data_IF_449643368416
#
_entry.id   IF_449643368416
#
_cell.length_a   1.000
_cell.length_b   1.000
_cell.length_c   1.000
_cell.angle_alpha   90.00
_cell.angle_beta   90.00
_cell.angle_gamma   90.00
#
_symmetry.space_group_name_H-M   'P 1'
#
loop_
_entity.id
_entity.type
_entity.pdbx_description
1 polymer ?
#
# COMPACT_ATOMS: atom_id res chain seq x y z
N UNK A 1 -19.53 15.74 5.63
CA UNK A 1 -18.85 14.86 4.51
C UNK A 1 -17.78 14.05 5.31
N UNK A 2 -17.03 14.73 5.73
CA UNK A 2 -15.88 14.20 6.71
C UNK A 2 -16.64 13.14 7.84
N UNK A 3 -17.56 13.58 8.35
CA UNK A 3 -18.10 13.11 9.34
C UNK A 3 -18.41 11.85 8.90
N UNK A 4 -18.97 11.74 8.11
CA UNK A 4 -20.20 10.53 7.45
C UNK A 4 -19.15 10.02 6.98
N UNK A 5 -18.15 10.23 6.34
CA UNK A 5 -16.76 9.11 6.12
C UNK A 5 -16.16 8.49 7.32
N UNK A 6 -15.93 9.32 8.61
CA UNK A 6 -15.48 8.95 9.48
C UNK A 6 -16.37 8.01 10.37
N UNK A 7 -17.24 8.20 10.45
CA UNK A 7 -18.92 7.29 11.37
C UNK A 7 -18.50 5.79 9.98
N UNK A 8 -18.42 6.03 8.91
CA UNK A 8 -18.59 4.95 7.85
C UNK A 8 -17.03 4.22 8.36
N UNK A 9 -15.86 4.59 8.37
CA UNK A 9 -14.77 3.98 8.68
C UNK A 9 -15.14 3.28 10.19
N UNK A 10 -15.33 3.96 11.13
CA UNK A 10 -15.05 3.28 12.01
C UNK A 10 -16.48 2.28 12.33
N UNK A 11 -17.78 2.47 12.03
CA UNK A 11 -18.48 1.40 11.61
C UNK A 11 -18.33 0.11 11.12
N UNK A 12 -17.10 0.51 9.71
CA UNK A 12 -16.22 -0.95 9.28
C UNK A 12 -15.37 -1.18 9.85
N UNK A 13 -14.77 -0.87 10.81
CA UNK A 13 -13.87 -1.54 11.80
C UNK A 13 -14.49 -1.75 13.10
N UNK A 14 -15.54 -1.48 13.71
CA UNK A 14 -16.25 -2.12 14.11
C UNK A 14 -17.03 -3.70 13.57
N UNK A 15 -17.31 -3.68 12.72
CA UNK A 15 -17.93 -4.47 11.78
C UNK A 15 -16.55 -5.79 11.72
N UNK A 16 -15.49 -5.40 11.41
CA UNK A 16 -14.17 -5.52 11.09
C UNK A 16 -13.29 -6.46 12.61
N UNK A 17 -14.17 -6.20 13.86
CA UNK A 17 -13.61 -6.15 14.85
C UNK A 17 -14.38 -7.07 15.57
N UNK A 18 -15.95 -7.16 15.44
CA UNK A 18 -16.95 -7.73 15.87
C UNK A 18 -17.29 -9.52 15.17
N UNK A 19 -16.01 -10.00 13.93
CA UNK A 19 -16.33 -11.09 13.30
C UNK A 19 -15.09 -11.93 13.72
N UNK A 20 -15.10 -12.55 14.41
CA UNK A 20 -13.69 -13.10 14.49
C UNK A 20 -13.21 -14.60 13.75
N UNK A 21 -13.93 -14.41 12.62
CA UNK A 21 -13.13 -14.76 10.96
C UNK A 21 -11.93 -13.60 10.62
N UNK A 22 -12.75 -12.32 10.46
CA UNK A 22 -11.77 -11.32 9.92
C UNK A 22 -10.88 -10.86 11.51
N UNK A 23 -11.12 -11.23 12.63
CA UNK A 23 -10.40 -10.87 13.26
C UNK A 23 -8.78 -11.78 13.39
N UNK A 24 -9.27 -12.77 12.54
CA UNK A 24 -7.75 -13.20 12.00
C UNK A 24 -7.32 -12.67 10.53
N UNK A 25 -8.08 -11.74 9.99
CA UNK A 25 -7.38 -11.10 8.96
C UNK A 25 -6.97 -9.74 9.28
N UNK A 26 -7.49 -9.09 10.41
CA UNK A 26 -7.33 -7.98 11.30
C UNK A 26 -6.04 -7.93 12.16
N UNK A 27 -5.72 -9.72 12.49
CA UNK A 27 -4.58 -9.97 12.98
C UNK A 27 -3.43 -10.23 12.73
N UNK A 28 -3.70 -10.06 11.24
CA UNK A 28 -2.17 -10.50 10.27
C UNK A 28 -2.51 -8.75 9.26
N UNK A 29 -3.59 -8.32 9.55
CA UNK A 29 -3.38 -6.80 8.94
C UNK A 29 -2.47 -5.86 10.12
N UNK A 30 -3.05 -6.09 11.45
CA UNK A 30 -2.51 -5.30 12.60
C UNK A 30 -1.13 -5.92 13.34
N UNK A 31 -0.88 -7.26 12.49
CA UNK A 31 0.40 -7.54 13.13
C UNK A 31 1.13 -7.13 12.05
N UNK A 32 1.41 -6.22 11.42
CA UNK A 32 1.92 -4.97 10.24
C UNK A 32 2.17 -3.70 11.77
N UNK A 33 1.57 -3.69 12.32
CA UNK A 33 1.51 -2.53 13.49
C UNK A 33 2.42 -2.91 14.37
N UNK A 34 2.99 -4.16 14.82
CA UNK A 34 4.07 -4.18 15.71
C UNK A 34 4.81 -5.25 14.89
N UNK A 35 6.43 -4.51 15.07
CA UNK A 35 7.43 -5.54 14.55
C UNK A 35 8.05 -5.34 13.26
N UNK A 36 9.28 -4.73 12.89
CA UNK A 36 10.26 -4.41 11.69
C UNK A 36 9.73 -4.87 10.33
N UNK A 37 9.80 -4.91 9.45
CA UNK A 37 9.78 -6.09 8.29
C UNK A 37 10.76 -7.19 8.49
N UNK A 38 10.26 -8.57 8.62
CA UNK A 38 10.51 -9.89 8.70
C UNK A 38 11.21 -10.00 6.98
N UNK A 39 12.53 -10.09 6.64
CA UNK A 39 12.92 -9.32 5.14
C UNK A 39 12.40 -10.79 4.23
N UNK A 40 11.53 -12.29 4.71
CA UNK A 40 11.74 -13.67 4.42
C UNK A 40 10.29 -14.15 4.28
N UNK A 41 9.24 -13.64 5.06
CA UNK A 41 7.85 -14.94 5.15
C UNK A 41 7.07 -14.39 5.14
N UNK A 42 6.38 -13.39 3.71
CA UNK A 42 5.41 -13.62 3.12
C UNK A 42 5.22 -12.53 2.07
N UNK A 43 6.35 -12.54 1.05
CA UNK A 43 6.47 -11.85 -0.03
C UNK A 43 5.36 -13.43 -1.17
N UNK A 44 4.72 -14.74 -0.42
CA UNK A 44 3.57 -15.09 -1.12
C UNK A 44 1.98 -14.51 -1.41
N UNK A 45 1.49 -14.21 -0.60
CA UNK A 45 0.99 -13.39 -0.63
C UNK A 45 0.44 -12.23 -1.71
N UNK A 46 1.78 -11.37 -1.54
CA UNK A 46 1.73 -10.28 -2.52
C UNK A 46 1.77 -10.61 -4.17
N UNK A 47 2.89 -11.54 -4.30
CA UNK A 47 2.70 -12.13 -5.64
C UNK A 47 1.68 -12.28 -6.61
N UNK A 48 0.60 -12.70 -6.04
CA UNK A 48 -0.80 -12.99 -6.55
C UNK A 48 -1.25 -11.46 -7.08
N UNK A 49 -1.38 -10.85 -6.62
CA UNK A 49 -2.20 -9.55 -7.03
C UNK A 49 -1.44 -8.30 -7.87
N UNK A 50 0.38 -8.87 -7.66
CA UNK A 50 1.21 -8.28 -8.93
C UNK A 50 1.08 -8.49 -10.18
N UNK A 51 0.35 -9.70 -9.77
CA UNK A 51 0.17 -10.29 -11.63
C UNK A 51 -0.84 -9.46 -12.17
N UNK A 52 -1.72 -8.89 -11.86
CA UNK A 52 -2.94 -8.21 -12.70
C UNK A 52 -2.27 -6.72 -12.76
N UNK A 53 -1.31 -6.16 -12.11
CA UNK A 53 -1.00 -5.24 -11.80
C UNK A 53 0.51 -4.70 -12.76
N UNK A 54 0.73 -5.51 -13.25
CA UNK A 54 2.25 -5.83 -14.22
C UNK A 54 2.86 -4.64 -14.62
N UNK A 55 1.62 -4.55 -15.65
CA UNK A 55 1.38 -3.11 -16.60
C UNK A 55 1.60 -1.98 -16.07
N UNK A 56 1.09 -1.73 -14.67
CA UNK A 56 0.98 -0.59 -14.00
C UNK A 56 2.34 -0.31 -13.06
N UNK A 57 2.70 -1.74 -12.72
CA UNK A 57 4.53 -1.25 -12.61
C UNK A 57 5.32 -1.18 -13.37
N UNK A 58 5.53 -1.46 -14.47
CA UNK A 58 6.61 -1.43 -15.35
C UNK A 58 6.68 -0.24 -16.05
N UNK A 59 5.27 0.46 -16.13
CA UNK A 59 5.17 1.94 -16.34
C UNK A 59 5.60 2.91 -15.07
N UNK A 60 5.64 2.48 -14.01
CA UNK A 60 5.77 2.97 -12.95
C UNK A 60 7.39 2.93 -12.82
N UNK A 61 8.07 2.15 -12.93
CA UNK A 61 9.79 1.62 -12.95
C UNK A 61 10.22 2.73 -14.54
N UNK A 62 9.64 2.36 -15.45
CA UNK A 62 10.23 3.32 -16.63
C UNK A 62 10.32 4.77 -16.42
N UNK A 63 8.78 5.13 -15.76
CA UNK A 63 8.46 6.43 -15.46
C UNK A 63 10.15 6.75 -14.17
N UNK A 64 10.21 5.63 -13.20
CA UNK A 64 10.98 6.34 -12.20
C UNK A 64 12.53 6.57 -12.64
N UNK A 65 12.97 5.59 -13.69
CA UNK A 65 13.99 4.95 -13.81
C UNK A 65 14.38 6.15 -14.75
N UNK A 66 13.51 6.72 -16.10
CA UNK A 66 13.74 8.37 -16.55
C UNK A 66 14.25 9.11 -15.75
N UNK A 67 13.15 9.43 -14.64
CA UNK A 67 13.60 10.58 -14.14
C UNK A 67 14.90 10.42 -13.38
N UNK A 68 14.80 9.48 -12.94
CA UNK A 68 15.99 9.11 -11.85
C UNK A 68 17.24 9.39 -12.59
N UNK A 69 17.33 9.14 -13.66
CA UNK A 69 18.65 9.97 -14.61
C UNK A 69 18.55 11.55 -14.86
N UNK A 70 17.58 12.46 -14.93
CA UNK A 70 17.99 13.46 -14.82
C UNK A 70 17.89 14.19 -13.54
N UNK A 71 17.22 14.04 -12.58
CA UNK A 71 16.51 14.24 -11.59
C UNK A 71 17.56 13.44 -10.16
N UNK A 72 18.33 14.15 -9.06
CA UNK A 72 18.86 13.48 -7.81
C UNK A 72 17.73 13.27 -7.00
N UNK A 73 16.50 14.08 -7.22
CA UNK A 73 15.48 13.77 -5.97
C UNK A 73 14.11 13.83 -7.35
N UNK A 74 13.74 12.64 -7.49
CA UNK A 74 12.12 12.19 -8.45
C UNK A 74 10.76 11.58 -7.51
N UNK A 75 9.87 11.58 -8.09
CA UNK A 75 8.94 10.65 -7.44
C UNK A 75 7.92 10.61 -8.26
N UNK A 76 6.86 9.61 -8.12
CA UNK A 76 5.56 9.57 -8.56
C UNK A 76 4.71 9.22 -7.16
N UNK A 77 3.23 9.34 -7.20
CA UNK A 77 1.92 9.51 -6.63
C UNK A 77 1.16 8.75 -7.04
N UNK A 78 1.07 7.60 -6.83
CA UNK A 78 -0.44 6.72 -6.61
C UNK A 78 -1.21 6.73 -6.16
N UNK A 79 -2.74 7.40 -7.06
CA UNK A 79 -3.52 7.80 -6.31
C UNK A 79 -4.70 6.94 -6.99
N UNK A 80 -5.59 7.07 -6.62
CA UNK A 80 -7.10 5.83 -6.58
C UNK A 80 -7.71 5.57 -5.61
N UNK A 81 -8.71 5.07 -5.41
CA UNK A 81 -10.11 4.87 -4.54
C UNK A 81 -9.56 4.00 -3.29
N UNK A 82 -9.99 4.14 -2.30
CA UNK A 82 -9.66 3.10 -1.24
C UNK A 82 -10.01 2.24 -1.38
N UNK A 83 -9.62 0.95 -1.36
CA UNK A 83 -9.59 -0.77 -1.84
C UNK A 83 -8.83 -0.76 -2.94
N UNK A 84 -8.75 0.14 -3.84
CA UNK A 84 -8.21 -0.30 -5.38
C UNK A 84 -6.99 -0.69 -5.10
N UNK A 85 -5.94 -1.06 -4.50
CA UNK A 85 -5.29 -2.06 -4.45
C UNK A 85 -3.60 -0.69 -4.81
N UNK A 86 -3.64 0.53 -4.03
CA UNK A 86 -2.80 1.16 -4.07
C UNK A 86 -1.17 0.92 -3.92
N UNK A 87 -1.36 0.19 -2.46
CA UNK A 87 -0.41 -0.14 -0.97
C UNK A 87 0.04 -1.23 -1.74
N UNK A 88 -0.95 -2.44 -2.41
CA UNK A 88 -0.26 -3.35 -3.25
C UNK A 88 0.40 -3.02 -4.18
N UNK A 89 0.49 -2.09 -5.35
CA UNK A 89 1.18 -2.06 -5.71
C UNK A 89 2.57 -1.41 -5.93
N UNK A 90 2.22 -0.57 -4.60
CA UNK A 90 3.63 -0.06 -4.39
C UNK A 90 4.73 -1.49 -3.35
N UNK A 91 4.08 -2.07 -3.04
CA UNK A 91 4.79 -3.14 -2.90
C UNK A 91 5.39 -4.55 -4.00
N UNK A 92 4.75 -4.10 -4.78
CA UNK A 92 4.99 -4.88 -6.14
C UNK A 92 6.45 -4.00 -6.92
N UNK A 93 5.99 -2.83 -7.01
CA UNK A 93 7.08 -2.08 -6.98
C UNK A 93 8.53 -2.42 -6.22
N UNK A 94 8.39 -2.26 -4.91
CA UNK A 94 9.54 -2.76 -4.10
C UNK A 94 10.19 -3.93 -4.54
N UNK A 95 9.64 -5.12 -4.48
CA UNK A 95 9.97 -6.09 -4.74
C UNK A 95 10.42 -6.51 -6.39
N UNK A 96 10.03 -6.11 -7.38
CA UNK A 96 10.88 -5.85 -8.83
C UNK A 96 11.64 -4.79 -8.90
N UNK A 97 12.45 -3.61 -7.72
CA UNK A 97 12.91 -2.75 -7.40
C UNK A 97 14.01 -3.61 -6.90
N UNK A 98 13.82 -4.60 -6.22
CA UNK A 98 15.08 -5.43 -5.03
C UNK A 98 15.70 -6.82 -6.34
N UNK A 99 14.67 -6.97 -6.75
CA UNK A 99 14.97 -8.31 -8.32
C UNK A 99 16.12 -7.46 -9.30
N UNK A 100 15.73 -6.35 -9.69
CA UNK A 100 16.23 -5.69 -11.10
C UNK A 100 17.24 -5.07 -10.31
N UNK A 101 17.56 -4.41 -9.15
CA UNK A 101 18.57 -3.59 -8.86
C UNK A 101 18.91 -3.61 -7.78
N UNK A 102 19.75 -4.90 -7.47
CA UNK A 102 20.51 -5.61 -6.50
C UNK A 102 21.06 -4.14 -5.60
N UNK A 103 21.53 -3.37 -5.95
CA UNK A 103 22.33 -2.70 -5.77
C UNK A 103 21.81 -1.07 -4.65
N UNK A 104 20.41 -1.09 -5.25
CA UNK A 104 19.58 -0.16 -5.09
C UNK A 104 18.78 -0.57 -3.80
N UNK A 105 18.87 0.69 -2.24
CA UNK A 105 17.97 0.47 -1.31
C UNK A 105 16.41 0.86 -1.59
N UNK A 106 15.77 0.19 -0.65
CA UNK A 106 14.55 -0.01 -0.51
C UNK A 106 13.62 0.40 0.60
N UNK A 107 13.02 1.36 0.93
CA UNK A 107 13.22 1.76 2.59
C UNK A 107 11.38 2.11 2.24
N UNK A 108 10.65 1.51 3.01
CA UNK A 108 9.14 1.59 3.47
C UNK A 108 8.59 2.44 4.43
N UNK A 109 7.66 3.85 4.46
CA UNK A 109 7.55 3.96 5.68
C UNK A 109 5.84 4.37 5.63
N UNK A 110 5.16 3.65 6.58
CA UNK A 110 4.13 3.97 6.70
C UNK A 110 3.39 5.77 7.57
N UNK A 111 2.63 6.18 6.94
CA UNK A 111 2.60 7.73 7.31
C UNK A 111 1.16 7.72 8.26
N UNK A 112 1.40 8.26 9.34
CA UNK A 112 0.47 8.14 10.14
C UNK A 112 0.09 9.56 10.79
N UNK A 113 -0.88 9.92 11.38
CA UNK A 113 -1.50 11.21 12.05
C UNK A 113 0.12 12.20 12.54
N UNK A 114 0.00 13.13 12.73
CA UNK A 114 0.92 14.00 13.48
C UNK A 114 2.56 13.62 12.94
N UNK A 115 2.84 13.74 11.62
CA UNK A 115 3.72 13.26 11.04
C UNK A 115 5.08 14.19 11.53
N UNK A 116 6.28 13.35 11.74
CA UNK A 116 7.70 14.05 12.56
C UNK A 116 8.52 13.30 11.53
N UNK A 117 9.60 14.35 11.87
CA UNK A 117 10.71 13.96 11.23
C UNK A 117 11.25 13.07 11.71
N UNK A 118 11.40 12.64 13.03
CA UNK A 118 12.06 11.16 13.62
C UNK A 118 11.00 10.37 13.18
N UNK A 119 9.89 10.29 13.32
CA UNK A 119 8.90 9.04 13.07
C UNK A 119 9.08 8.69 11.50
N UNK A 120 9.99 9.14 10.48
CA UNK A 120 9.82 8.78 8.72
C UNK A 120 11.30 8.49 8.65
N UNK A 121 11.99 9.34 9.41
CA UNK A 121 13.65 8.80 9.60
C UNK A 121 14.06 7.59 10.34
N UNK A 122 13.25 6.89 12.01
CA UNK A 122 13.53 6.11 12.00
C UNK A 122 12.91 5.03 11.25
N UNK A 123 11.51 4.82 11.04
CA UNK A 123 11.20 3.76 10.60
C UNK A 123 12.18 3.66 9.15
N UNK A 124 12.02 4.60 8.06
CA UNK A 124 14.02 4.65 7.35
C UNK A 124 14.80 3.62 7.60
N UNK A 125 15.39 4.03 8.66
CA UNK A 125 16.83 3.34 9.11
C UNK A 125 15.84 1.90 9.77
N UNK A 126 14.96 1.59 10.64
CA UNK A 126 14.60 0.33 11.01
C UNK A 126 14.21 -0.23 10.01
N UNK A 127 13.77 0.18 8.42
CA UNK A 127 13.67 -0.79 6.94
C UNK A 127 15.30 -1.42 6.59
N UNK A 128 15.94 -0.21 6.81
CA UNK A 128 17.20 -0.45 5.97
C UNK A 128 18.13 -1.43 7.01
N UNK A 129 18.32 -0.74 8.61
CA UNK A 129 18.96 -1.55 9.62
C UNK A 129 18.00 -2.30 10.56
N UNK A 130 17.56 -3.33 10.73
CA UNK A 130 16.50 -4.19 11.57
C UNK A 130 17.09 -4.11 13.00
N UNK A 131 18.45 -3.95 13.32
CA UNK A 131 19.22 -4.21 14.56
C UNK A 131 19.30 -2.23 14.50
N UNK A 132 18.95 -1.12 14.54
CA UNK A 132 19.42 0.25 14.31
C UNK A 132 18.55 0.77 15.35
N UNK A 133 17.42 0.45 16.18
CA UNK A 133 15.75 0.54 16.81
C UNK A 133 16.18 1.44 18.05
N UNK A 134 15.77 2.14 18.56
CA UNK A 134 15.46 2.30 19.93
C UNK A 134 16.06 4.31 19.96
N UNK A 135 16.20 4.68 18.56
CA UNK A 135 16.79 6.05 18.53
C UNK A 135 15.49 7.35 18.20
N UNK A 136 15.33 8.49 18.53
CA UNK A 136 13.84 8.72 19.48
C UNK A 136 14.18 10.16 18.45
N UNK A 137 15.58 10.92 18.37
CA UNK A 137 15.61 12.25 17.44
C UNK A 137 16.16 11.82 16.41
N UNK A 138 16.30 13.30 15.22
CA UNK A 138 16.80 13.23 14.04
C UNK A 138 17.86 12.60 13.98
N UNK A 139 19.13 13.77 14.65
CA UNK A 139 20.44 13.67 14.16
C UNK A 139 21.29 12.38 14.53
N UNK A 140 20.94 11.56 15.42
CA UNK A 140 21.51 10.43 15.67
C UNK A 140 20.97 9.38 14.39
N UNK A 141 19.55 9.47 14.06
CA UNK A 141 19.23 8.71 13.13
C UNK A 141 19.83 8.95 11.71
N UNK A 142 19.53 9.95 11.47
CA UNK A 142 20.71 10.63 10.16
C UNK A 142 21.86 10.58 10.17
N UNK A 143 22.63 10.34 11.72
CA UNK A 143 23.80 10.36 11.27
C UNK A 143 24.29 8.38 11.12
N UNK A 144 23.23 7.87 11.38
CA UNK A 144 23.39 6.54 11.03
C UNK A 144 22.99 6.10 9.43
N UNK A 145 21.96 7.28 8.72
CA UNK A 145 21.69 6.65 7.63
C UNK A 145 22.20 7.08 6.49
N UNK A 146 23.66 8.65 6.60
CA UNK A 146 24.02 8.67 5.92
C UNK A 146 24.66 8.18 5.27
N UNK A 147 25.71 7.71 5.93
CA UNK A 147 26.61 6.49 5.28
C UNK A 147 26.20 5.33 4.42
N UNK A 148 25.33 5.07 5.18
CA UNK A 148 23.86 3.96 4.28
C UNK A 148 24.02 4.14 3.36
N UNK A 149 23.40 5.51 2.92
CA UNK A 149 22.80 5.91 1.70
C UNK A 149 23.67 6.83 0.47
N UNK A 150 25.27 6.74 1.21
CA UNK A 150 26.58 7.64 0.33
C UNK A 150 26.24 6.82 -0.76
N UNK A 151 26.53 7.37 -1.85
CA UNK A 151 26.71 7.00 -3.54
C UNK A 151 25.70 6.30 -3.95
N UNK A 152 24.26 6.29 -2.85
CA UNK A 152 23.18 4.84 -3.91
C UNK A 152 22.15 5.72 -4.09
N UNK A 153 21.54 4.73 -4.89
CA UNK A 153 19.89 4.76 -5.58
C UNK A 153 18.73 4.42 -4.05
N UNK A 154 17.79 5.16 -4.07
CA UNK A 154 17.09 4.62 -2.89
C UNK A 154 15.82 4.54 -3.18
N UNK A 155 14.96 3.84 -3.21
CA UNK A 155 13.60 3.69 -3.31
C UNK A 155 12.78 4.16 -2.24
N UNK A 156 12.01 5.43 -1.90
CA UNK A 156 11.24 5.43 -0.83
C UNK A 156 10.44 5.49 -1.25
N UNK A 157 9.46 4.59 -0.14
CA UNK A 157 7.78 4.52 -0.17
C UNK A 157 6.94 5.36 0.98
N UNK A 158 6.39 5.98 0.71
CA UNK A 158 5.29 6.51 1.69
C UNK A 158 4.07 6.46 1.32
N UNK A 159 3.65 5.17 2.15
CA UNK A 159 1.83 4.91 2.21
C UNK A 159 1.00 5.50 3.06
N UNK A 160 0.39 5.60 2.50
CA UNK A 160 -1.27 5.90 3.10
C UNK A 160 -1.55 7.72 3.41
N UNK A 161 -0.64 8.33 2.86
CA UNK A 161 -0.97 10.29 2.75
C UNK A 161 -2.38 10.34 2.77
N UNK A 162 -2.63 11.02 3.73
CA UNK A 162 -4.54 11.44 3.28
C UNK A 162 -4.85 13.17 4.01
N UNK A 163 -4.46 13.67 3.83
CA UNK A 163 -4.50 15.11 4.55
C UNK A 163 -3.45 16.21 3.61
N UNK A 164 -4.41 17.05 3.41
CA UNK A 164 -3.25 18.19 3.19
C UNK A 164 -2.10 19.10 3.81
N UNK A 165 -2.68 18.73 4.69
CA UNK A 165 -1.26 19.83 6.00
C UNK A 165 -0.07 18.72 6.28
N UNK A 166 -0.61 17.18 6.32
CA UNK A 166 0.84 16.75 6.15
C UNK A 166 1.84 16.26 5.10
N UNK A 167 0.36 16.51 4.03
CA UNK A 167 1.28 16.40 2.30
C UNK A 167 1.89 17.92 2.32
N UNK A 168 1.65 19.31 2.60
CA UNK A 168 2.74 20.10 3.04
C UNK A 168 3.73 19.72 2.77
N UNK A 169 3.66 19.74 4.26
CA UNK A 169 4.70 19.55 4.96
C UNK A 169 5.74 18.38 4.75
N UNK A 170 5.10 17.15 4.14
CA UNK A 170 6.02 16.13 3.70
C UNK A 170 6.66 16.43 2.54
N UNK A 171 5.83 17.09 2.05
CA UNK A 171 6.94 17.76 0.31
C UNK A 171 7.59 18.55 1.39
N UNK A 172 7.74 19.54 2.26
CA UNK A 172 9.18 20.30 2.72
C UNK A 172 10.07 19.39 2.66
N UNK A 173 9.45 18.31 4.09
CA UNK A 173 10.84 17.37 4.43
C UNK A 173 11.50 16.52 3.34
N UNK A 174 10.32 16.08 2.19
CA UNK A 174 11.19 15.16 0.75
C UNK A 174 12.50 16.34 0.36
N UNK A 175 11.80 17.33 0.14
CA UNK A 175 12.91 18.67 -0.75
C UNK A 175 14.10 18.41 0.34
N UNK A 176 13.77 18.19 1.46
CA UNK A 176 15.58 18.20 2.62
C UNK A 176 16.07 17.00 2.31
N UNK A 177 15.39 15.43 1.50
CA UNK A 177 16.44 14.36 1.96
C UNK A 177 17.68 15.07 1.00
N UNK A 178 17.83 15.60 -0.23
CA UNK A 178 18.81 15.72 -0.59
C UNK A 178 20.04 16.92 -0.05
N UNK A 179 19.68 17.38 0.64
CA UNK A 179 20.71 17.82 1.63
C UNK A 179 21.19 17.28 2.94
N UNK A 180 20.81 16.36 3.46
CA UNK A 180 20.72 15.48 4.56
C UNK A 180 21.65 14.08 3.74
N UNK A 181 21.35 13.56 2.42
CA UNK A 181 21.86 12.63 1.66
C UNK A 181 22.16 12.72 0.35
N UNK A 182 23.33 14.02 0.56
CA UNK A 182 24.26 14.74 -0.72
C UNK A 182 24.93 14.11 -1.91
N UNK A 183 25.08 12.46 -1.91
CA UNK A 183 25.74 11.97 -2.84
C UNK A 183 24.40 10.60 -3.21
N UNK A 184 23.12 10.89 -2.50
CA UNK A 184 22.28 9.76 -2.72
C UNK A 184 21.31 10.18 -3.96
N UNK A 185 20.82 9.42 -4.61
CA UNK A 185 19.60 9.49 -5.72
C UNK A 185 18.69 9.02 -5.17
N UNK A 186 17.28 9.62 -4.98
CA UNK A 186 16.40 9.19 -4.48
C UNK A 186 15.31 9.23 -5.04
N UNK A 187 14.89 8.52 -5.51
CA UNK A 187 13.13 8.02 -6.04
C UNK A 187 12.08 7.85 -4.72
N UNK A 188 11.12 8.78 -4.86
CA UNK A 188 9.71 8.84 -4.00
C UNK A 188 8.70 8.29 -4.44
N UNK A 189 7.95 6.90 -3.90
CA UNK A 189 6.60 6.88 -4.41
C UNK A 189 5.50 7.19 -3.20
N UNK A 190 4.21 7.50 -3.33
CA UNK A 190 3.77 8.43 -2.36
C UNK A 190 2.18 7.66 -2.49
N UNK A 191 1.53 6.66 -1.86
CA UNK A 191 0.37 6.07 -2.54
C UNK A 191 -0.90 6.97 -1.29
N UNK A 192 -1.60 7.48 -2.06
CA UNK A 192 -3.11 8.90 -1.26
C UNK A 192 -4.01 8.34 -2.63
N UNK A 193 -5.47 8.30 -1.27
CA UNK A 193 -6.60 8.21 -1.85
C UNK A 193 -7.12 9.73 -2.06
N UNK A 194 -6.39 10.50 -1.45
CA UNK A 194 -7.24 12.20 -1.99
C UNK A 194 -6.43 13.03 -3.10
N UNK A 195 -7.06 12.70 -3.95
CA UNK A 195 -6.92 13.85 -5.11
C UNK A 195 -6.14 15.37 -4.44
N UNK A 196 -6.34 15.95 -4.10
CA UNK A 196 -5.80 17.31 -3.40
C UNK A 196 -4.81 17.30 -3.16
N UNK A 197 -4.13 16.11 -2.02
CA UNK A 197 -2.67 15.63 -1.31
C UNK A 197 -2.07 15.20 -3.22
N UNK A 198 -2.96 14.67 -3.85
CA UNK A 198 -1.74 14.67 -4.74
C UNK A 198 -1.38 15.57 -5.85
N UNK A 199 -2.29 16.55 -5.42
CA UNK A 199 -1.75 17.78 -6.69
C UNK A 199 -0.84 18.83 -5.43
N UNK A 200 -1.12 18.55 -3.89
CA UNK A 200 0.16 19.23 -3.72
C UNK A 200 1.76 19.04 -3.77
N UNK A 201 1.51 17.26 -3.74
CA UNK A 201 2.86 16.40 -4.13
C UNK A 201 3.35 17.11 -5.80
N UNK A 202 2.13 17.11 -6.80
CA UNK A 202 2.90 17.20 -7.92
C UNK A 202 3.46 18.74 -8.15
N UNK A 203 4.27 19.27 -7.31
CA UNK A 203 5.32 20.21 -8.09
C UNK A 203 6.74 20.14 -7.48
N UNK A 204 6.93 19.03 -7.01
CA UNK A 204 7.91 18.24 -7.34
C UNK A 204 8.36 17.91 -8.79
N UNK A 205 9.78 17.36 -9.26
CA UNK A 205 9.51 15.88 -10.28
C UNK A 205 8.70 15.04 -10.11
N UNK A 206 7.37 15.09 -9.82
CA UNK A 206 6.33 13.95 -9.14
C UNK A 206 5.49 13.69 -10.18
N UNK A 207 5.57 12.67 -10.95
CA UNK A 207 4.54 12.16 -11.64
C UNK A 207 2.91 11.65 -11.43
N UNK A 208 2.10 12.02 -11.94
CA UNK A 208 0.91 11.08 -11.03
C UNK A 208 0.17 9.99 -11.89
N UNK A 209 0.19 8.78 -11.10
CA UNK A 209 -0.45 7.82 -12.00
C UNK A 209 -1.80 7.10 -11.03
N UNK A 210 -2.53 7.49 -11.85
CA UNK A 210 -4.20 7.35 -11.33
C UNK A 210 -4.58 5.97 -11.29
N UNK A 211 -4.46 4.53 -10.83
CA UNK A 211 -4.97 3.38 -10.41
C UNK A 211 -6.58 3.10 -10.70
N UNK A 212 -6.21 2.72 -11.84
CA UNK A 212 -7.61 2.45 -12.28
C UNK A 212 -8.37 1.09 -11.44
N UNK A 213 -9.83 0.97 -11.53
CA UNK A 213 -10.37 -0.48 -11.08
C UNK A 213 -9.74 -1.49 -11.87
N UNK A 214 -9.77 -2.73 -11.08
CA UNK A 214 -9.67 -3.79 -11.96
C UNK A 214 -11.28 -4.47 -12.98
N UNK A 215 -10.47 -5.21 -13.88
CA UNK A 215 -11.79 -5.92 -14.33
C UNK A 215 -12.63 -6.95 -12.97
N UNK A 216 -13.67 -7.31 -13.18
CA UNK A 216 -14.02 -8.75 -12.82
C UNK A 216 -13.36 -9.65 -12.89
N UNK A 217 -13.01 -10.50 -14.06
CA UNK A 217 -12.02 -10.71 -14.44
C UNK A 217 -11.02 -11.34 -13.45
N UNK A 218 -10.37 -10.34 -13.01
CA UNK A 218 -9.20 -10.04 -12.68
C UNK A 218 -9.38 -9.72 -10.94
N UNK A 219 -10.48 -9.42 -10.77
CA UNK A 219 -11.03 -9.67 -9.47
C UNK A 219 -11.42 -10.74 -8.70
N UNK A 220 -11.92 -11.76 -9.85
CA UNK A 220 -12.03 -13.42 -9.79
C UNK A 220 -10.80 -14.30 -9.18
N UNK A 221 -9.91 -13.60 -10.41
CA UNK A 221 -8.49 -14.21 -10.20
C UNK A 221 -7.69 -13.79 -9.08
N UNK A 222 -7.89 -13.09 -8.55
CA UNK A 222 -7.29 -12.33 -7.54
C UNK A 222 -8.05 -13.33 -6.11
N UNK A 223 -9.32 -13.22 -5.71
CA UNK A 223 -9.86 -14.19 -5.05
C UNK A 223 -9.69 -15.83 -5.24
N UNK A 224 -9.66 -16.12 -6.39
CA UNK A 224 -9.63 -17.73 -6.65
C UNK A 224 -8.20 -18.05 -6.05
N UNK A 225 -7.09 -17.40 -6.56
CA UNK A 225 -5.80 -17.54 -5.66
C UNK A 225 -5.85 -17.31 -4.74
N UNK A 226 -6.41 -16.37 -4.35
CA UNK A 226 -6.19 -15.78 -2.47
C UNK A 226 -6.06 -17.13 -1.70
N UNK A 227 -8.10 -17.57 -2.30
CA UNK A 227 -8.49 -19.22 -1.48
C UNK A 227 -7.93 -20.40 -1.37
N UNK A 228 -7.46 -20.63 -2.96
CA UNK A 228 -6.08 -21.50 -2.79
C UNK A 228 -5.11 -21.39 -1.91
N UNK A 229 -4.27 -20.51 -1.63
CA UNK A 229 -3.19 -20.38 -0.93
C UNK A 229 -3.58 -20.47 0.97
N UNK A 230 -5.27 -19.89 1.07
CA UNK A 230 -5.25 -19.62 2.40
C UNK A 230 -6.00 -21.38 2.77
N UNK A 231 -6.46 -21.94 1.67
CA UNK A 231 -7.29 -23.54 2.40
C UNK A 231 -6.12 -24.61 1.70
N UNK A 232 -4.84 -24.42 1.21
CA UNK A 232 -3.98 -25.24 0.92
C UNK A 232 -4.48 -26.13 -0.32
N UNK A 233 -5.63 -25.75 -1.09
CA UNK A 233 -6.12 -26.19 -1.88
C UNK A 233 -5.68 -25.72 -3.45
N UNK A 234 -5.33 -27.04 -4.47
CA UNK A 234 -5.57 -26.88 -5.53
C UNK A 234 -6.24 -26.38 -6.91
N UNK A 235 -8.17 -26.51 -6.34
CA UNK A 235 -9.02 -26.26 -7.22
C UNK A 235 -9.74 -25.86 -5.82
N UNK A 236 -10.92 -24.92 -6.61
CA UNK A 236 -12.66 -24.23 -5.98
C UNK A 236 -12.92 -25.03 -6.45
N UNK A 237 -14.16 -25.85 -6.00
CA UNK A 237 -15.58 -26.43 -5.87
C UNK A 237 -16.20 -25.81 -6.68
N UNK A 238 -17.19 -26.56 -7.45
CA UNK A 238 -18.21 -25.71 -8.53
C UNK A 238 -19.32 -24.87 -7.94
N UNK A 239 -19.77 -24.91 -6.59
CA UNK A 239 -20.72 -24.18 -5.91
C UNK A 239 -19.78 -22.47 -5.39
N UNK A 240 -18.99 -23.35 -5.31
CA UNK A 240 -18.02 -21.81 -4.68
C UNK A 240 -17.35 -20.77 -6.52
N UNK A 241 -17.27 -21.22 -7.21
CA UNK A 241 -17.02 -20.96 -8.59
C UNK A 241 -17.97 -19.77 -8.99
N UNK A 242 -19.46 -20.12 -8.87
CA UNK A 242 -19.91 -19.31 -9.15
C UNK A 242 -20.42 -17.83 -8.22
N UNK A 243 -20.28 -18.65 -7.20
CA UNK A 243 -20.60 -17.56 -6.04
C UNK A 243 -19.36 -16.49 -5.94
N UNK A 244 -18.06 -16.94 -6.41
CA UNK A 244 -16.92 -16.44 -6.53
C UNK A 244 -16.61 -15.07 -7.65
N UNK A 245 -17.95 -15.52 -9.10
CA UNK A 245 -18.24 -14.90 -10.48
C UNK A 245 -18.80 -13.48 -9.82
N UNK A 246 -20.38 -14.20 -9.23
CA UNK A 246 -21.25 -12.98 -8.54
C UNK A 246 -20.43 -11.76 -7.86
N UNK A 247 -19.71 -12.33 -6.68
CA UNK A 247 -18.87 -11.10 -6.28
C UNK A 247 -17.63 -10.76 -6.71
N UNK A 248 -17.39 -10.67 -7.86
CA UNK A 248 -16.59 -10.11 -8.60
C UNK A 248 -17.18 -9.24 -9.34
N UNK A 249 -18.71 -9.76 -10.09
CA UNK A 249 -18.87 -8.50 -10.80
C UNK A 249 -19.93 -7.66 -9.77
N UNK A 250 -20.53 -7.76 -8.42
CA UNK A 250 -20.86 -6.82 -7.45
C UNK A 250 -19.74 -6.13 -6.77
N UNK A 251 -18.13 -6.34 -6.67
CA UNK A 251 -17.59 -5.83 -5.94
C UNK A 251 -16.93 -4.25 -6.56
N UNK A 252 -17.15 -3.88 -7.61
CA UNK A 252 -17.12 -2.84 -8.45
C UNK A 252 -15.60 -2.53 -8.93
N UNK A 253 -14.77 -3.57 -9.00
CA UNK A 253 -13.75 -3.71 -9.59
C UNK A 253 -12.58 -3.13 -8.06
N UNK A 254 -12.80 -3.62 -6.86
CA UNK A 254 -12.33 -3.55 -5.53
C UNK A 254 -11.41 -4.57 -5.21
N UNK A 255 -10.20 -4.77 -5.64
CA UNK A 255 -9.91 -5.92 -5.06
C UNK A 255 -10.23 -6.18 -3.81
N UNK A 256 -10.25 -5.15 -2.39
CA UNK A 256 -10.31 -5.48 -1.27
C UNK A 256 -12.16 -5.63 -0.86
N UNK A 257 -12.77 -5.36 -1.64
CA UNK A 257 -14.12 -5.64 -1.55
C UNK A 257 -14.64 -7.24 -1.98
N UNK A 258 -13.74 -7.76 -2.77
CA UNK A 258 -13.51 -9.25 -3.95
C UNK A 258 -12.97 -9.98 -2.40
N UNK A 259 -12.11 -9.60 -2.35
CA UNK A 259 -11.50 -10.90 -1.05
C UNK A 259 -11.96 -10.86 0.36
N UNK A 260 -12.81 -9.72 0.86
CA UNK A 260 -13.66 -10.00 2.08
C UNK A 260 -14.85 -10.49 1.74
N UNK A 261 -15.58 -10.34 0.52
CA UNK A 261 -16.72 -10.26 0.29
C UNK A 261 -16.55 -12.46 0.07
N UNK A 262 -15.52 -12.64 -0.78
CA UNK A 262 -15.67 -14.29 -1.10
C UNK A 262 -15.19 -15.24 0.34
N UNK A 263 -14.40 -13.96 1.01
CA UNK A 263 -13.46 -15.07 2.24
C UNK A 263 -15.36 -15.08 3.27
N UNK A 264 -15.76 -14.23 3.26
CA UNK A 264 -17.12 -14.27 4.29
C UNK A 264 -17.95 -15.56 3.81
N UNK A 265 -18.06 -15.39 2.38
CA UNK A 265 -19.34 -16.36 1.74
C UNK A 265 -18.19 -17.78 1.59
N UNK A 266 -17.78 -17.96 1.92
CA UNK A 266 -16.60 -19.50 1.82
C UNK A 266 -16.97 -19.43 4.03
N UNK A 267 -16.88 -18.80 4.50
CA UNK A 267 -16.99 -19.01 6.24
C UNK A 267 -18.04 -19.14 6.68
N UNK A 268 -19.18 -18.02 6.12
CA UNK A 268 -20.36 -18.47 6.61
C UNK A 268 -21.39 -17.55 5.47
N UNK A 269 -22.32 -18.44 4.48
CA UNK A 269 -23.19 -18.25 3.79
C UNK A 269 -24.43 -17.39 3.93
N UNK A 270 -24.89 -17.09 5.43
CA UNK A 270 -25.42 -16.19 6.20
C UNK A 270 -24.92 -14.64 6.02
N UNK A 271 -23.98 -14.55 6.48
CA UNK A 271 -23.30 -13.22 6.38
C UNK A 271 -22.81 -12.50 5.15
N UNK A 272 -23.44 -13.50 3.95
CA UNK A 272 -23.16 -12.57 2.62
C UNK A 272 -24.17 -11.54 2.73
N UNK A 273 -25.54 -11.81 2.63
CA UNK A 273 -26.80 -10.78 2.14
C UNK A 273 -26.61 -9.58 3.14
N UNK A 274 -26.19 -10.01 4.62
CA UNK A 274 -26.11 -8.32 5.05
C UNK A 274 -25.10 -7.76 4.78
N UNK A 275 -23.66 -8.21 4.53
CA UNK A 275 -22.38 -7.44 4.01
C UNK A 275 -22.55 -6.72 2.70
N UNK A 276 -23.59 -7.51 1.85
CA UNK A 276 -23.63 -6.91 0.31
C UNK A 276 -24.69 -5.61 0.65
N UNK A 277 -26.11 -5.56 1.36
CA UNK A 277 -26.68 -4.69 1.81
C UNK A 277 -25.78 -3.42 2.28
N UNK A 278 -25.12 -3.84 3.44
CA UNK A 278 -24.15 -2.52 3.82
C UNK A 278 -23.20 -1.70 2.52
N UNK A 279 -22.67 -2.60 2.00
CA UNK A 279 -21.82 -2.11 0.96
C UNK A 279 -22.25 -1.15 -0.50
N UNK A 280 -23.77 -1.55 -0.54
CA UNK A 280 -24.59 -1.32 -1.47
C UNK A 280 -24.99 0.21 -0.71
N UNK A 281 -25.30 0.30 0.79
CA UNK A 281 -25.49 1.37 1.10
C UNK A 281 -24.40 2.58 1.38
N UNK A 282 -22.96 1.45 1.70
CA UNK A 282 -22.04 2.67 1.55
C UNK A 282 -21.57 3.36 0.19
N UNK A 283 -21.73 2.66 -0.77
CA UNK A 283 -21.37 2.87 -2.08
C UNK A 283 -22.20 3.84 -2.84
N UNK A 284 -23.31 3.68 -2.40
CA UNK A 284 -24.50 4.76 -2.94
C UNK A 284 -24.35 6.39 -2.16
N UNK A 285 -24.06 5.79 -1.12
CA UNK A 285 -23.79 7.66 -0.17
C UNK A 285 -22.76 8.15 -0.53
N UNK A 286 -21.16 7.66 -0.85
CA UNK A 286 -20.38 8.33 -1.39
C UNK A 286 -20.30 8.94 -2.70
#
# INVERSE_FOLDING_TARGET
MLSKIKEINVSFTEILEESNCIRLINHRLHSQNREAPRREADDSFYKIEVLQRDADVSKIESLLDELSQEHRLSGLSIVGMPGVGKTTLARSICVRARENHPSSLVAWVLVREDLKEEMILGQMLQYLDIRAGGMTKSDPILHHLEPMLENKKILLILDGLWNEEDARWLKEFICRLPQWFATARISVVITTSNKEVASIMDTIPLHKHELQKLSDEDCWLIMEKNVLRLSNRTSIEDPQLSVGKDIAEQCGGLPLVAAVFFFVSISCSCLWQALLCLYYKIIIIS
#
